data_IF_070886672994
#
_entry.id   IF_070886672994
#
_cell.length_a   1.000
_cell.length_b   1.000
_cell.length_c   1.000
_cell.angle_alpha   90.00
_cell.angle_beta   90.00
_cell.angle_gamma   90.00
#
_symmetry.space_group_name_H-M   'P 1'
#
loop_
_entity.id
_entity.type
_entity.pdbx_description
1 polymer ?
#
# COMPACT_ATOMS: atom_id res chain seq x y z
N UNK A 1 -9.37 -22.25 -5.85
CA UNK A 1 -8.57 -20.80 -5.70
C UNK A 1 -8.79 -20.27 -7.00
N UNK A 2 -7.36 -20.86 -7.82
CA UNK A 2 -7.09 -20.09 -8.97
C UNK A 2 -8.09 -19.60 -10.12
N UNK A 3 -9.42 -20.59 -10.00
CA UNK A 3 -10.38 -20.88 -11.47
C UNK A 3 -11.09 -19.06 -10.76
N UNK A 4 -11.25 -19.59 -8.91
CA UNK A 4 -12.22 -18.23 -8.48
C UNK A 4 -11.24 -17.02 -8.71
N UNK A 5 -9.86 -16.59 -8.77
CA UNK A 5 -9.03 -15.63 -9.26
C UNK A 5 -9.60 -15.22 -10.33
N UNK A 6 -9.39 -16.09 -11.71
CA UNK A 6 -9.96 -16.14 -12.94
C UNK A 6 -11.11 -14.90 -13.14
N UNK A 7 -12.24 -16.25 -12.67
CA UNK A 7 -13.55 -15.29 -13.28
C UNK A 7 -14.00 -13.99 -12.10
N UNK A 8 -13.06 -13.48 -11.07
CA UNK A 8 -12.95 -12.47 -10.92
C UNK A 8 -12.34 -11.46 -10.78
N UNK A 9 -11.16 -11.75 -12.29
CA UNK A 9 -10.17 -11.05 -12.98
C UNK A 9 -11.01 -10.42 -14.17
N UNK A 10 -11.76 -11.85 -14.56
CA UNK A 10 -12.25 -10.92 -15.90
C UNK A 10 -13.74 -10.30 -15.29
N UNK A 11 -14.34 -10.68 -14.32
CA UNK A 11 -15.79 -9.88 -14.06
C UNK A 11 -15.18 -8.49 -13.75
N UNK A 12 -14.13 -8.27 -12.90
CA UNK A 12 -13.57 -6.59 -13.00
C UNK A 12 -12.91 -6.29 -14.28
N UNK A 13 -12.38 -6.89 -15.13
CA UNK A 13 -12.11 -6.23 -16.51
C UNK A 13 -13.49 -6.04 -16.89
N UNK A 14 -14.16 -6.91 -16.90
CA UNK A 14 -15.94 -6.15 -17.63
C UNK A 14 -16.47 -4.79 -16.88
N UNK A 15 -16.76 -4.90 -15.43
CA UNK A 15 -16.99 -3.88 -15.00
C UNK A 15 -16.14 -2.73 -15.41
N UNK A 16 -14.89 -2.73 -15.04
CA UNK A 16 -14.28 -1.32 -15.65
C UNK A 16 -14.18 -0.66 -17.19
N UNK A 17 -14.11 -1.63 -18.33
CA UNK A 17 -14.17 -1.59 -19.21
C UNK A 17 -15.76 -0.81 -19.96
N UNK A 18 -16.85 -1.22 -19.07
CA UNK A 18 -18.34 -0.98 -19.36
C UNK A 18 -18.37 0.21 -18.47
N UNK A 19 -17.66 0.82 -17.32
CA UNK A 19 -17.86 1.60 -16.56
C UNK A 19 -17.13 2.80 -17.66
N UNK A 20 -15.93 2.67 -17.91
CA UNK A 20 -15.52 3.44 -18.95
C UNK A 20 -15.97 3.85 -19.83
N UNK A 21 -16.90 3.34 -20.49
CA UNK A 21 -17.68 3.57 -21.77
C UNK A 21 -19.32 4.16 -21.45
N UNK A 22 -19.30 3.84 -20.31
CA UNK A 22 -20.40 4.88 -20.25
C UNK A 22 -20.19 6.10 -19.61
N UNK A 23 -19.28 6.28 -18.70
CA UNK A 23 -18.66 8.34 -18.56
C UNK A 23 -18.95 8.94 -20.00
N UNK A 24 -19.40 10.27 -19.67
CA UNK A 24 -19.27 11.08 -21.43
C UNK A 24 -18.55 11.68 -21.16
N UNK A 25 -18.09 11.51 -22.66
CA UNK A 25 -16.52 12.24 -23.36
C UNK A 25 -16.82 11.62 -24.58
N UNK A 26 -15.74 12.06 -25.49
CA UNK A 26 -15.23 11.61 -26.15
C UNK A 26 -13.54 11.72 -26.14
N UNK A 27 -12.54 10.45 -26.09
CA UNK A 27 -11.23 10.81 -25.54
C UNK A 27 -10.29 11.71 -26.82
N UNK A 28 -11.02 11.46 -27.81
CA UNK A 28 -10.15 12.29 -28.82
C UNK A 28 -10.48 13.66 -29.11
N UNK A 29 -11.31 14.10 -28.83
CA UNK A 29 -11.98 14.99 -28.50
C UNK A 29 -11.14 16.09 -27.60
N UNK A 30 -11.21 15.25 -26.16
CA UNK A 30 -10.30 15.82 -25.52
C UNK A 30 -8.72 15.53 -25.09
N UNK A 31 -8.51 15.21 -26.10
CA UNK A 31 -6.75 15.02 -26.10
C UNK A 31 -6.83 16.46 -27.24
N UNK A 32 -7.43 16.86 -28.18
CA UNK A 32 -7.03 17.90 -29.24
C UNK A 32 -7.71 18.93 -28.62
N UNK A 33 -8.70 19.21 -27.66
CA UNK A 33 -9.13 19.97 -27.11
C UNK A 33 -10.55 20.59 -27.86
N UNK A 34 -11.24 21.22 -26.85
CA UNK A 34 -12.61 21.82 -27.55
C UNK A 34 -12.73 22.77 -29.11
N UNK A 35 -11.95 23.57 -29.49
CA UNK A 35 -11.91 24.10 -30.47
C UNK A 35 -11.34 23.28 -31.60
N UNK A 36 -10.97 21.93 -31.75
CA UNK A 36 -10.28 20.96 -32.35
C UNK A 36 -11.39 20.80 -33.91
N UNK A 37 -10.91 21.06 -35.20
CA UNK A 37 -11.33 20.62 -36.22
C UNK A 37 -11.94 19.14 -36.37
N UNK A 38 -13.63 19.25 -36.63
CA UNK A 38 -14.46 17.80 -37.02
C UNK A 38 -13.46 16.23 -37.35
N UNK A 39 -12.98 17.12 -38.53
CA UNK A 39 -12.25 16.01 -39.35
C UNK A 39 -11.25 15.10 -38.71
N UNK A 40 -9.87 16.34 -37.53
CA UNK A 40 -9.29 15.81 -37.04
C UNK A 40 -9.69 15.22 -35.73
N UNK A 41 -10.88 15.28 -35.25
CA UNK A 41 -11.64 14.58 -34.34
C UNK A 41 -11.75 13.36 -34.98
N UNK A 42 -12.21 12.78 -35.68
CA UNK A 42 -12.18 12.12 -36.92
C UNK A 42 -11.39 10.89 -36.93
N UNK A 43 -9.87 11.92 -37.11
CA UNK A 43 -8.74 11.36 -37.43
C UNK A 43 -7.99 10.27 -36.56
N UNK A 44 -8.35 10.87 -35.19
CA UNK A 44 -7.98 10.61 -34.08
C UNK A 44 -8.41 9.63 -33.63
N UNK A 45 -9.65 9.81 -33.59
CA UNK A 45 -10.59 8.30 -33.34
C UNK A 45 -10.62 7.23 -34.08
N UNK A 46 -10.15 6.96 -35.13
CA UNK A 46 -9.73 5.73 -35.98
C UNK A 46 -7.99 5.41 -35.66
N UNK A 47 -7.30 6.61 -35.46
CA UNK A 47 -6.10 5.99 -35.11
C UNK A 47 -6.40 5.19 -33.76
N UNK A 48 -7.04 5.82 -32.94
CA UNK A 48 -7.10 5.43 -31.37
C UNK A 48 -8.29 3.88 -31.38
N UNK A 49 -8.78 3.98 -32.39
CA UNK A 49 -9.34 2.51 -32.76
C UNK A 49 -10.93 2.85 -32.12
N UNK A 50 -10.96 4.24 -31.64
CA UNK A 50 -12.51 4.20 -31.02
C UNK A 50 -13.54 4.16 -31.33
N UNK A 51 -14.07 3.88 -33.63
CA UNK A 51 -14.49 3.83 -34.10
C UNK A 51 -14.83 2.13 -34.29
N UNK A 52 -14.43 1.41 -33.40
CA UNK A 52 -14.90 -0.12 -33.55
C UNK A 52 -15.73 -0.46 -32.57
N UNK A 53 -16.40 -1.84 -32.67
CA UNK A 53 -17.63 -2.07 -31.44
C UNK A 53 -17.08 -2.20 -30.40
N UNK A 54 -17.71 -2.23 -29.28
CA UNK A 54 -17.21 -1.66 -28.15
C UNK A 54 -16.32 -3.31 -27.29
N UNK A 55 -17.11 -4.65 -27.84
CA UNK A 55 -16.95 -5.84 -27.68
C UNK A 55 -15.51 -5.84 -28.31
N UNK A 56 -15.56 -5.49 -29.33
CA UNK A 56 -13.95 -5.46 -30.36
C UNK A 56 -13.17 -5.37 -29.62
N UNK A 57 -13.06 -3.61 -29.27
CA UNK A 57 -12.11 -2.97 -28.31
C UNK A 57 -11.83 -3.89 -27.08
N UNK A 58 -12.89 -4.28 -26.19
CA UNK A 58 -12.48 -5.55 -24.68
C UNK A 58 -11.65 -5.99 -25.05
N UNK A 59 -11.69 -6.50 -26.39
CA UNK A 59 -10.83 -8.23 -26.58
C UNK A 59 -9.84 -7.74 -27.23
N UNK A 60 -9.54 -6.27 -27.70
CA UNK A 60 -8.26 -6.18 -28.27
C UNK A 60 -7.29 -5.50 -26.95
N UNK A 61 -8.30 -4.99 -25.63
CA UNK A 61 -7.34 -4.16 -24.76
C UNK A 61 -6.86 -5.50 -23.74
N UNK A 62 -8.04 -6.25 -23.34
CA UNK A 62 -7.57 -7.56 -22.99
C UNK A 62 -6.29 -8.61 -23.28
N UNK A 63 -6.57 -8.78 -24.60
CA UNK A 63 -5.11 -9.34 -25.20
C UNK A 63 -3.65 -8.05 -24.86
N UNK A 64 -3.92 -7.09 -25.33
CA UNK A 64 -2.85 -5.92 -24.80
C UNK A 64 -2.71 -6.28 -23.76
N UNK A 65 -3.28 -5.89 -22.42
CA UNK A 65 -2.33 -6.70 -21.34
C UNK A 65 -1.90 -7.60 -21.02
N UNK A 66 -2.95 -8.63 -21.47
CA UNK A 66 -1.84 -10.37 -21.42
C UNK A 66 -0.35 -10.14 -22.11
N UNK A 67 0.28 -9.27 -23.22
CA UNK A 67 1.10 -9.33 -23.67
C UNK A 67 1.97 -8.27 -23.08
N UNK A 68 1.42 -7.53 -21.84
CA UNK A 68 1.72 -6.32 -21.79
C UNK A 68 2.13 -4.42 -22.07
N UNK A 69 1.12 -4.84 -23.19
CA UNK A 69 0.71 -3.69 -23.46
C UNK A 69 -0.57 -3.29 -23.02
N UNK A 70 -0.20 -2.07 -22.03
CA UNK A 70 -1.61 -0.97 -21.29
C UNK A 70 -1.50 0.01 -22.06
N UNK A 71 -1.51 -0.11 -23.71
CA UNK A 71 -2.00 0.68 -23.84
C UNK A 71 -1.50 2.97 -23.85
N UNK A 72 -1.93 3.61 -24.49
CA UNK A 72 -1.62 5.34 -24.01
C UNK A 72 -1.89 5.80 -23.28
N UNK A 73 -1.71 6.47 -22.22
CA UNK A 73 -2.87 7.71 -21.63
C UNK A 73 -3.16 8.26 -22.47
N UNK A 74 -4.57 8.84 -22.45
CA UNK A 74 -5.13 9.96 -23.35
C UNK A 74 -4.38 11.14 -22.52
N UNK A 75 -4.51 11.20 -21.47
CA UNK A 75 -4.29 12.63 -20.66
C UNK A 75 -2.21 13.25 -20.66
N UNK A 76 -1.93 11.95 -20.53
CA UNK A 76 -0.24 12.38 -20.62
C UNK A 76 0.35 11.89 -21.75
N UNK A 77 -0.40 11.17 -23.10
CA UNK A 77 -0.10 10.99 -24.38
C UNK A 77 1.47 9.96 -24.46
N UNK A 78 1.49 9.26 -23.40
CA UNK A 78 2.32 8.46 -23.37
C UNK A 78 2.42 6.77 -22.90
N UNK A 79 2.92 6.19 -23.28
CA UNK A 79 2.82 4.24 -22.46
C UNK A 79 2.63 4.43 -20.93
N UNK A 80 1.12 3.68 -20.93
CA UNK A 80 0.99 3.33 -19.57
C UNK A 80 1.73 2.37 -18.95
N UNK A 81 2.38 1.41 -19.55
CA UNK A 81 3.30 1.25 -18.50
C UNK A 81 4.55 1.63 -18.08
N UNK A 82 5.21 2.49 -18.86
CA UNK A 82 6.18 3.44 -18.49
C UNK A 82 5.86 4.20 -17.12
N UNK A 83 4.56 4.59 -17.38
CA UNK A 83 3.72 5.40 -16.29
C UNK A 83 3.58 4.90 -14.95
N UNK A 84 3.31 3.93 -15.16
CA UNK A 84 3.25 2.46 -13.74
C UNK A 84 4.42 2.26 -13.41
N UNK A 85 5.77 2.12 -14.35
CA UNK A 85 6.88 1.78 -13.93
C UNK A 85 7.68 2.78 -13.12
N UNK A 86 7.46 3.82 -13.59
CA UNK A 86 7.95 4.88 -12.70
C UNK A 86 7.54 5.32 -11.29
N UNK A 87 5.82 5.07 -11.37
CA UNK A 87 5.27 4.86 -9.60
C UNK A 87 5.60 3.76 -9.46
N UNK A 88 5.83 2.56 -9.82
CA UNK A 88 6.42 1.61 -8.80
C UNK A 88 8.04 1.69 -8.19
N UNK A 89 8.64 2.25 -9.33
CA UNK A 89 9.71 2.14 -8.57
C UNK A 89 10.33 3.43 -7.55
N UNK A 90 9.00 4.57 -6.71
CA UNK A 90 8.61 4.87 -6.04
C UNK A 90 7.57 4.32 -4.76
N UNK A 91 6.76 3.55 -5.19
CA UNK A 91 5.85 2.78 -4.38
C UNK A 91 5.87 2.00 -3.29
N UNK A 92 7.23 0.96 -4.67
CA UNK A 92 6.93 -0.59 -3.93
C UNK A 92 8.70 -0.01 -2.82
N UNK A 93 9.96 0.24 -2.89
CA UNK A 93 10.78 1.25 -2.25
C UNK A 93 9.75 1.42 -0.98
N UNK A 94 8.89 2.73 -0.54
CA UNK A 94 8.15 2.93 0.38
C UNK A 94 7.16 2.24 0.93
N UNK A 95 6.17 0.78 0.37
CA UNK A 95 5.80 0.02 0.97
C UNK A 95 6.20 -0.56 1.83
N UNK A 96 7.87 -1.37 1.23
CA UNK A 96 8.84 -1.89 1.56
C UNK A 96 9.52 -1.61 3.16
N UNK A 97 9.36 -0.63 2.87
CA UNK A 97 9.92 0.22 4.14
C UNK A 97 9.04 1.03 5.04
N UNK A 98 7.85 0.69 4.89
CA UNK A 98 6.95 1.39 5.81
C UNK A 98 6.70 -0.27 6.56
N UNK A 99 6.59 -1.12 5.94
CA UNK A 99 6.26 -2.80 6.15
C UNK A 99 7.17 -3.37 7.36
N UNK A 100 8.49 -2.83 6.57
CA UNK A 100 9.75 -3.51 8.17
C UNK A 100 9.60 -2.63 8.86
N UNK A 101 9.55 -1.33 8.80
CA UNK A 101 9.47 -0.26 10.26
C UNK A 101 7.85 -0.97 10.84
N UNK A 102 6.99 -1.29 11.00
CA UNK A 102 5.62 -1.33 11.23
C UNK A 102 6.15 -3.04 12.05
N UNK A 103 6.99 -3.45 11.67
CA UNK A 103 6.99 -5.21 12.57
C UNK A 103 8.24 -4.72 12.98
N UNK A 104 8.99 -4.00 12.88
CA UNK A 104 10.37 -3.71 13.95
C UNK A 104 9.68 -2.98 14.77
N UNK A 105 8.35 -2.24 14.70
CA UNK A 105 8.00 -1.19 16.19
C UNK A 105 6.75 -2.47 16.55
N UNK A 106 6.33 -3.03 15.68
CA UNK A 106 5.21 -3.71 16.50
C UNK A 106 5.58 -5.21 17.02
N UNK A 107 6.13 -5.57 16.47
CA UNK A 107 7.05 -7.04 17.46
C UNK A 107 7.84 -7.29 18.61
N UNK A 108 8.14 -5.94 18.93
CA UNK A 108 8.49 -6.03 20.57
C UNK A 108 7.76 -5.11 20.96
N UNK A 109 6.80 -4.54 20.84
CA UNK A 109 5.19 -3.69 21.60
C UNK A 109 4.41 -5.22 21.98
N UNK A 110 3.87 -5.65 21.17
CA UNK A 110 3.09 -6.96 21.13
C UNK A 110 3.46 -7.90 22.18
N UNK A 111 5.06 -7.74 22.36
CA UNK A 111 5.64 -8.66 23.34
C UNK A 111 5.73 -8.14 24.55
N UNK A 112 5.87 -6.99 24.35
CA UNK A 112 6.14 -6.39 25.69
C UNK A 112 4.79 -6.17 26.64
N UNK A 113 3.54 -6.48 25.95
CA UNK A 113 2.16 -6.13 25.83
C UNK A 113 1.84 -7.82 26.59
N UNK A 114 1.95 -8.37 25.68
CA UNK A 114 1.53 -9.55 26.24
C UNK A 114 2.18 -10.51 27.59
N UNK A 115 3.55 -10.21 27.56
CA UNK A 115 4.11 -10.48 28.59
C UNK A 115 3.75 -9.65 30.59
N UNK A 116 2.98 -8.24 30.21
CA UNK A 116 2.50 -7.74 31.40
C UNK A 116 1.11 -7.53 30.57
N UNK A 117 0.35 -8.90 30.51
CA UNK A 117 -0.97 -8.94 30.32
C UNK A 117 -1.51 -8.54 31.80
N UNK A 118 -3.13 -7.37 31.31
CA UNK A 118 -3.77 -6.82 33.18
C UNK A 118 -2.75 -6.17 34.05
N UNK A 119 -1.15 -5.69 33.57
CA UNK A 119 -0.83 -4.90 34.18
C UNK A 119 -1.25 -3.15 33.43
N UNK A 120 -0.68 -2.12 34.08
CA UNK A 120 -1.03 -0.92 33.63
C UNK A 120 -0.13 -0.70 32.30
N UNK A 121 0.70 -1.15 32.13
CA UNK A 121 1.92 -1.15 30.68
C UNK A 121 1.30 -1.61 29.97
N UNK A 122 0.79 -3.09 30.12
CA UNK A 122 -0.54 -3.76 28.69
C UNK A 122 -1.63 -2.62 28.54
N UNK A 123 -2.23 -2.34 29.30
CA UNK A 123 -3.42 -1.08 29.29
C UNK A 123 -2.63 0.04 28.43
N UNK A 124 -1.81 0.95 29.08
CA UNK A 124 -1.21 2.05 27.99
C UNK A 124 -0.47 1.66 26.36
N UNK A 125 0.10 0.65 26.41
CA UNK A 125 0.22 0.06 25.08
C UNK A 125 -0.69 -0.38 24.55
N UNK A 126 -1.76 -0.81 24.75
CA UNK A 126 -2.77 -1.16 23.83
C UNK A 126 -3.86 0.59 23.75
N UNK A 127 -3.60 0.95 24.92
CA UNK A 127 -4.30 2.58 24.51
C UNK A 127 -3.67 3.36 23.63
N UNK A 128 -2.52 3.08 23.65
CA UNK A 128 -1.57 3.95 22.42
C UNK A 128 -1.53 3.38 20.71
N UNK A 129 -1.83 2.21 20.95
CA UNK A 129 -2.04 1.40 19.52
C UNK A 129 -3.39 1.73 18.91
N UNK A 130 -4.47 2.19 19.74
CA UNK A 130 -5.68 2.50 19.81
C UNK A 130 -5.51 3.75 19.22
N UNK A 131 -5.02 4.98 19.55
CA UNK A 131 -4.90 6.43 19.06
C UNK A 131 -4.31 6.19 17.71
N UNK A 132 -2.80 5.24 17.41
CA UNK A 132 -2.05 5.05 16.40
C UNK A 132 -3.22 4.55 14.97
N UNK A 133 -4.21 3.44 15.71
CA UNK A 133 -5.03 3.14 14.43
C UNK A 133 -6.78 4.63 14.02
N UNK A 134 -6.57 5.11 15.35
CA UNK A 134 -7.50 6.38 15.17
C UNK A 134 -7.50 7.85 14.57
N UNK A 135 -6.19 8.06 14.21
CA UNK A 135 -5.48 8.91 13.38
C UNK A 135 -5.56 8.88 12.17
N UNK A 136 -6.02 9.58 11.23
CA UNK A 136 -6.01 9.76 9.77
C UNK A 136 -4.46 9.84 9.48
N UNK A 137 -4.16 8.64 8.26
CA UNK A 137 -2.29 8.88 8.02
C UNK A 137 -1.90 10.15 7.18
N UNK A 138 -3.14 10.58 6.35
CA UNK A 138 -2.90 11.94 5.97
C UNK A 138 -2.65 12.82 6.61
N UNK A 139 -3.49 12.97 7.67
CA UNK A 139 -2.98 14.17 8.78
C UNK A 139 -2.04 13.79 9.82
N UNK A 140 -1.48 12.55 9.93
CA UNK A 140 -0.13 12.60 10.81
C UNK A 140 0.97 12.68 9.82
N UNK A 141 0.61 12.21 8.28
CA UNK A 141 2.19 12.71 7.34
C UNK A 141 2.11 13.91 7.41
N UNK A 142 0.85 15.19 7.47
CA UNK A 142 0.80 16.27 7.77
C UNK A 142 1.82 17.10 8.50
N UNK A 143 1.51 16.16 9.92
CA UNK A 143 1.96 16.54 11.12
C UNK A 143 3.57 16.70 10.97
N UNK A 144 3.91 15.28 11.23
CA UNK A 144 5.41 14.91 10.56
C UNK A 144 6.05 15.79 9.52
N UNK A 145 5.66 16.01 8.29
CA UNK A 145 6.21 16.88 7.46
C UNK A 145 6.15 18.05 7.96
N UNK A 146 5.30 18.97 8.37
CA UNK A 146 5.19 20.25 9.61
C UNK A 146 6.58 20.42 10.41
N UNK A 147 6.50 19.67 11.17
CA UNK A 147 7.51 19.03 12.72
C UNK A 147 8.95 19.01 12.01
N UNK A 148 9.51 17.93 10.71
CA UNK A 148 10.47 17.71 10.71
C UNK A 148 11.03 17.84 9.43
N UNK A 149 10.00 18.63 8.47
CA UNK A 149 10.33 19.62 7.29
C UNK A 149 10.58 20.87 7.43
N UNK A 150 9.37 21.23 7.86
CA UNK A 150 9.35 23.11 8.10
C UNK A 150 9.82 23.73 9.17
N UNK A 151 9.83 23.06 10.63
CA UNK A 151 10.18 23.72 12.24
C UNK A 151 11.49 23.21 11.79
N UNK A 152 11.72 21.81 12.20
CA UNK A 152 13.32 21.52 12.11
C UNK A 152 14.26 20.93 11.08
N UNK A 153 13.93 21.12 10.10
CA UNK A 153 14.48 21.15 8.55
C UNK A 153 15.53 20.21 8.50
N UNK A 154 15.06 18.67 8.93
CA UNK A 154 15.58 17.45 9.07
C UNK A 154 15.49 16.65 7.63
N UNK A 155 14.32 16.89 6.64
CA UNK A 155 14.15 16.06 5.93
C UNK A 155 13.11 17.30 4.97
N UNK A 156 12.89 16.91 3.47
CA UNK A 156 12.14 17.26 2.29
C UNK A 156 10.86 17.77 2.73
N UNK A 157 10.24 18.87 2.75
CA UNK A 157 9.15 18.87 2.64
C UNK A 157 8.28 18.42 1.92
N UNK A 158 8.59 17.80 0.61
CA UNK A 158 7.84 17.32 -0.54
C UNK A 158 8.77 16.51 -1.63
N UNK A 159 8.32 15.65 -2.70
CA UNK A 159 9.15 15.56 -4.04
C UNK A 159 9.73 14.16 -3.40
N UNK A 160 10.23 13.61 -4.02
CA UNK A 160 11.38 12.14 -4.05
C UNK A 160 12.61 12.75 -4.54
N UNK A 161 13.08 12.21 -3.63
CA UNK A 161 14.73 12.83 -4.51
C UNK A 161 15.44 12.01 -5.39
N UNK A 162 14.81 11.18 -6.22
CA UNK A 162 15.22 10.13 -7.15
C UNK A 162 16.00 9.29 -6.79
N UNK A 163 16.68 8.28 -7.39
CA UNK A 163 17.50 7.08 -6.83
C UNK A 163 18.84 7.54 -7.28
N UNK A 164 18.75 8.38 -8.56
CA UNK A 164 20.12 8.93 -9.10
C UNK A 164 20.96 9.82 -8.40
N UNK A 165 20.38 10.11 -6.99
CA UNK A 165 21.16 11.29 -6.41
C UNK A 165 21.58 10.40 -4.74
N UNK A 166 21.82 8.68 -5.21
CA UNK A 166 21.67 8.08 -4.03
C UNK A 166 20.93 7.14 -3.48
N UNK A 167 21.30 6.09 -2.91
CA UNK A 167 19.68 5.46 -1.99
C UNK A 167 19.56 6.31 -0.97
N UNK A 168 20.86 6.32 -0.22
CA UNK A 168 20.71 7.00 1.27
C UNK A 168 19.38 8.69 0.76
N UNK A 169 19.73 9.50 0.01
CA UNK A 169 18.97 10.50 0.05
C UNK A 169 17.38 9.81 -0.25
N UNK A 170 17.32 9.23 -1.78
CA UNK A 170 16.00 8.50 -1.89
C UNK A 170 15.47 7.56 -0.38
N UNK A 171 16.28 6.67 0.07
CA UNK A 171 15.69 6.32 1.23
C UNK A 171 15.06 7.61 2.21
N UNK A 172 15.89 8.52 2.86
CA UNK A 172 15.91 10.04 2.99
C UNK A 172 14.46 10.62 2.91
N UNK A 173 14.45 10.69 1.83
CA UNK A 173 12.94 11.40 1.21
C UNK A 173 11.39 10.29 1.51
N UNK A 174 12.36 9.40 1.48
CA UNK A 174 10.66 7.95 1.86
C UNK A 174 10.50 8.06 3.25
N UNK A 175 11.36 8.20 4.50
CA UNK A 175 11.20 8.22 5.90
C UNK A 175 9.43 9.04 6.04
N UNK A 176 9.49 9.89 6.02
CA UNK A 176 8.32 11.02 6.72
C UNK A 176 7.11 9.88 6.60
N UNK A 177 7.18 9.72 4.95
CA UNK A 177 5.80 8.89 4.43
C UNK A 177 6.11 7.25 4.95
N UNK A 178 7.06 6.97 5.17
CA UNK A 178 7.20 5.26 5.58
C UNK A 178 6.88 5.21 7.09
N UNK A 179 6.85 6.31 7.78
CA UNK A 179 6.28 6.83 9.22
C UNK A 179 4.80 6.83 9.65
N UNK A 180 4.48 7.62 8.53
CA UNK A 180 2.64 7.55 8.33
C UNK A 180 2.33 6.70 8.23
N UNK A 181 3.08 5.67 7.29
CA UNK A 181 1.94 4.89 6.73
C UNK A 181 2.23 3.49 7.89
N UNK A 182 3.41 3.22 8.29
CA UNK A 182 4.06 2.25 9.38
C UNK A 182 3.13 2.73 10.77
N UNK A 183 3.08 3.88 11.59
CA UNK A 183 1.98 3.43 12.28
C UNK A 183 1.11 2.99 12.82
N UNK A 184 -0.40 3.16 11.94
CA UNK A 184 -1.49 2.30 12.20
C UNK A 184 -0.95 0.71 11.75
N UNK A 185 -0.54 0.20 10.66
CA UNK A 185 -0.11 -0.99 10.41
C UNK A 185 0.97 -1.51 12.10
N UNK A 186 1.97 -1.23 12.56
CA UNK A 186 2.28 -1.41 13.82
C UNK A 186 1.51 -1.28 15.15
N UNK A 187 -0.01 -0.61 14.95
CA UNK A 187 -0.66 -0.65 15.58
C UNK A 187 -1.10 -1.64 15.79
N UNK A 188 -1.93 -2.10 14.28
CA UNK A 188 -2.51 -3.67 14.59
C UNK A 188 -1.92 -4.84 14.61
N UNK A 189 -0.66 -4.87 13.97
CA UNK A 189 -0.25 -6.07 14.24
C UNK A 189 0.74 -6.34 15.65
N UNK A 190 0.89 -5.43 16.35
CA UNK A 190 1.14 -4.70 17.76
C UNK A 190 -0.03 -5.60 18.39
N UNK A 191 -1.41 -5.52 17.95
CA UNK A 191 -2.45 -5.91 18.51
C UNK A 191 -2.48 -7.42 18.35
N UNK A 192 -2.52 -7.53 17.14
CA UNK A 192 -2.44 -9.05 16.66
C UNK A 192 -1.53 -9.66 17.21
N UNK A 193 -0.33 -9.76 17.57
CA UNK A 193 0.49 -10.37 17.93
C UNK A 193 0.81 -10.38 19.25
N UNK A 194 0.27 -9.47 20.38
CA UNK A 194 -0.15 -9.55 21.73
C UNK A 194 -1.28 -10.52 21.46
N UNK A 195 -2.25 -10.72 21.10
CA UNK A 195 -3.65 -11.51 21.02
C UNK A 195 -3.02 -12.97 20.65
N UNK A 196 -2.38 -13.22 19.56
CA UNK A 196 -1.63 -14.99 19.33
C UNK A 196 -0.83 -15.32 20.78
N UNK A 197 0.07 -14.41 21.60
CA UNK A 197 1.02 -14.63 22.18
C UNK A 197 0.17 -15.37 22.98
N UNK A 198 -1.04 -14.26 23.65
CA UNK A 198 -1.95 -15.22 24.94
C UNK A 198 -2.80 -16.16 25.11
N UNK A 199 -2.77 -15.92 23.90
CA UNK A 199 -3.60 -17.75 23.19
C UNK A 199 -2.63 -18.60 23.17
N UNK A 200 -1.47 -18.81 22.70
CA UNK A 200 -0.03 -19.80 22.99
C UNK A 200 0.19 -19.73 24.48
N UNK A 201 0.18 -18.58 25.43
CA UNK A 201 0.74 -18.82 26.61
C UNK A 201 -0.49 -19.81 27.53
N UNK A 202 -1.30 -19.75 27.63
CA UNK A 202 -2.84 -20.21 27.59
C UNK A 202 -2.96 -21.79 27.08
N UNK A 203 -1.84 -22.15 25.91
CA UNK A 203 -2.28 -23.67 25.97
C UNK A 203 -1.18 -25.04 26.79
N UNK A 204 -1.71 -26.26 26.76
CA UNK A 204 -1.27 -27.23 27.25
C UNK A 204 0.15 -27.32 27.72
N UNK A 205 0.74 -27.21 26.15
CA UNK A 205 2.59 -27.49 26.08
C UNK A 205 3.19 -26.37 26.86
N UNK A 206 2.64 -25.19 27.09
CA UNK A 206 3.32 -23.90 27.87
C UNK A 206 3.25 -24.38 29.07
N UNK A 207 2.47 -24.70 29.72
CA UNK A 207 2.19 -25.23 30.94
C UNK A 207 3.02 -26.34 31.63
N UNK A 208 2.60 -26.84 30.34
CA UNK A 208 4.01 -28.28 30.75
C UNK A 208 5.41 -27.57 30.67
N UNK A 209 5.97 -27.12 29.55
CA UNK A 209 7.04 -26.30 29.38
C UNK A 209 7.04 -25.59 30.90
N UNK A 210 6.28 -25.06 31.79
CA UNK A 210 6.74 -24.15 33.10
C UNK A 210 6.48 -25.14 33.84
N UNK A 211 6.08 -26.27 34.31
CA UNK A 211 6.23 -27.07 35.00
C UNK A 211 7.57 -28.05 35.38
N UNK A 212 8.41 -28.44 33.89
CA UNK A 212 9.36 -28.48 33.86
C UNK A 212 10.66 -27.65 34.06
N UNK A 213 10.14 -26.75 35.09
CA UNK A 213 10.94 -25.65 35.36
C UNK A 213 11.59 -24.22 34.42
N UNK A 214 10.82 -24.11 33.07
CA UNK A 214 11.32 -23.09 32.49
C UNK A 214 10.55 -22.00 33.06
N UNK A 215 11.40 -20.66 32.89
CA UNK A 215 10.90 -19.31 33.28
C UNK A 215 10.23 -19.23 32.47
N UNK A 216 9.03 -18.24 32.90
CA UNK A 216 7.85 -17.70 31.64
C UNK A 216 8.52 -16.63 30.71
N UNK A 217 9.81 -15.90 30.94
CA UNK A 217 10.27 -15.35 30.05
C UNK A 217 10.83 -16.84 28.80
N UNK A 218 11.76 -17.73 29.34
CA UNK A 218 12.75 -18.33 28.18
C UNK A 218 11.18 -19.40 27.63
N UNK A 219 10.07 -19.74 28.27
CA UNK A 219 9.24 -20.50 28.02
C UNK A 219 8.44 -19.26 26.72
N UNK A 220 8.39 -18.34 26.57
CA UNK A 220 7.95 -17.40 25.92
C UNK A 220 8.53 -17.47 24.46
N UNK A 221 9.84 -16.93 24.88
CA UNK A 221 11.16 -16.61 23.66
C UNK A 221 11.10 -18.10 22.94
N UNK A 222 11.46 -19.41 23.39
CA UNK A 222 11.53 -20.56 22.74
C UNK A 222 10.01 -21.13 22.46
N UNK A 223 9.40 -20.82 23.00
CA UNK A 223 7.86 -21.79 22.57
C UNK A 223 6.52 -20.71 22.04
N UNK A 224 6.55 -19.50 22.61
CA UNK A 224 5.52 -18.30 22.19
C UNK A 224 5.82 -17.67 20.62
N UNK A 225 6.97 -17.51 20.44
CA UNK A 225 7.55 -17.01 19.25
C UNK A 225 7.98 -17.67 17.95
N UNK A 226 7.88 -18.26 18.28
CA UNK A 226 8.06 -19.20 17.07
C UNK A 226 7.09 -19.99 16.67
#
# INVERSE_FOLDING_TARGET
>A
RVVTLFFTLVFASIIIFVSLEIIPGDPASYMLGINAQEDTVIALKKELGLDKPKFERYLIWVKGMLIGDFGVSYTYRSPVIEMVGERLWVSLPLAIYALLLSTIIALPVGIFAAANRGKILDFSIMGFTQIGIAIPNFWFAMLLVYLFAIILRWFSAGGFAGWEDGIILGLKSLTLPAIALALPQASILARVMRSSLIDILSEDFMKTARAKGLSFKKALIRHGIR
#
